data_IF_103393401700
#
_entry.id   IF_103393401700
#
_cell.length_a   1.000
_cell.length_b   1.000
_cell.length_c   1.000
_cell.angle_alpha   90.00
_cell.angle_beta   90.00
_cell.angle_gamma   90.00
#
_symmetry.space_group_name_H-M   'P 1'
#
loop_
_entity.id
_entity.type
_entity.pdbx_description
1 polymer ?
#
# COMPACT_ATOMS: atom_id res chain seq x y z
N UNK A 1 17.16 -25.91 -0.22
CA UNK A 1 17.66 -24.52 -0.07
C UNK A 1 18.65 -23.81 -0.70
N UNK A 2 19.65 -24.62 -0.81
CA UNK A 2 21.06 -24.34 -1.07
C UNK A 2 21.06 -23.25 -2.49
N UNK A 3 20.50 -24.39 -3.48
CA UNK A 3 19.94 -23.99 -4.66
C UNK A 3 19.16 -22.40 -4.69
N UNK A 4 18.39 -21.79 -3.56
CA UNK A 4 17.73 -20.76 -3.52
C UNK A 4 18.98 -19.74 -3.23
N UNK A 5 19.38 -19.89 -2.00
CA UNK A 5 20.63 -19.01 -1.38
C UNK A 5 21.56 -18.70 -2.10
N UNK A 6 22.17 -19.79 -2.86
CA UNK A 6 23.14 -19.72 -4.34
C UNK A 6 22.46 -18.97 -5.61
N UNK A 7 21.42 -18.88 -5.61
CA UNK A 7 20.37 -18.17 -6.95
C UNK A 7 20.56 -16.24 -6.32
N UNK A 8 20.52 -16.44 -5.11
CA UNK A 8 20.51 -14.64 -4.64
C UNK A 8 21.02 -13.95 -4.80
N UNK A 9 21.08 -12.98 -5.17
CA UNK A 9 22.22 -12.01 -5.42
C UNK A 9 23.03 -11.77 -4.29
N UNK A 10 24.58 -11.47 -4.36
CA UNK A 10 25.11 -11.64 -3.57
C UNK A 10 24.98 -10.43 -2.28
N UNK A 11 23.79 -9.22 -2.45
CA UNK A 11 23.77 -7.70 -1.80
C UNK A 11 22.48 -8.11 -1.36
N UNK A 12 21.91 -9.22 -1.73
CA UNK A 12 20.69 -9.84 -1.06
C UNK A 12 19.28 -8.72 -2.02
N UNK A 13 18.53 -9.09 -1.71
CA UNK A 13 17.14 -8.44 -2.07
C UNK A 13 16.63 -6.86 -0.72
N UNK A 14 16.87 -6.96 -0.15
CA UNK A 14 16.96 -6.14 1.22
C UNK A 14 18.41 -5.87 1.97
N UNK A 15 18.51 -4.55 2.25
CA UNK A 15 19.37 -4.77 2.78
C UNK A 15 19.35 -4.77 4.45
N UNK A 16 19.93 -5.95 4.95
CA UNK A 16 20.07 -6.39 6.23
C UNK A 16 18.45 -7.35 6.53
N UNK A 17 17.67 -7.55 5.74
CA UNK A 17 16.58 -8.10 5.94
C UNK A 17 16.55 -9.54 5.89
N UNK A 18 16.90 -10.77 6.13
CA UNK A 18 16.85 -12.34 6.40
C UNK A 18 15.16 -12.23 6.38
N UNK A 19 14.66 -13.29 5.52
CA UNK A 19 13.04 -14.39 6.00
C UNK A 19 13.35 -15.60 5.71
N UNK A 20 12.53 -16.49 6.45
CA UNK A 20 12.93 -17.74 6.07
C UNK A 20 12.26 -18.78 4.72
N UNK A 21 12.77 -19.22 4.81
CA UNK A 21 12.91 -19.87 3.02
C UNK A 21 11.96 -21.22 3.21
N UNK A 22 11.15 -21.06 2.13
CA UNK A 22 10.35 -22.02 2.09
C UNK A 22 10.55 -22.77 1.18
N UNK A 23 10.15 -24.63 1.06
CA UNK A 23 10.00 -25.56 -0.18
C UNK A 23 8.98 -25.39 -0.88
N UNK A 24 7.89 -24.44 -0.82
CA UNK A 24 6.83 -24.40 -1.76
C UNK A 24 6.08 -22.66 -1.86
N UNK A 25 5.60 -22.22 -2.68
CA UNK A 25 4.81 -20.94 -2.90
C UNK A 25 3.28 -21.11 -2.16
N UNK A 26 2.79 -20.33 -1.80
CA UNK A 26 1.32 -20.03 -0.83
C UNK A 26 0.63 -20.70 -1.98
N UNK A 27 -0.02 -21.34 -1.71
CA UNK A 27 -1.05 -21.93 -2.43
C UNK A 27 -2.36 -21.18 -2.12
N UNK A 28 -3.16 -20.82 -3.13
CA UNK A 28 -4.04 -20.17 -3.54
C UNK A 28 -5.67 -20.84 -3.85
N UNK A 29 -6.52 -21.39 -3.31
CA UNK A 29 -7.80 -21.87 -3.53
C UNK A 29 -8.52 -20.91 -5.02
N UNK A 30 -9.27 -22.04 -5.75
CA UNK A 30 -9.79 -21.05 -6.98
C UNK A 30 -10.63 -19.83 -6.67
N UNK A 31 -11.28 -19.94 -5.80
CA UNK A 31 -11.91 -18.70 -5.13
C UNK A 31 -11.19 -17.38 -5.12
N UNK A 32 -9.98 -17.72 -4.66
CA UNK A 32 -8.92 -16.57 -4.21
C UNK A 32 -8.53 -16.09 -4.95
N UNK A 33 -7.90 -16.69 -6.37
CA UNK A 33 -7.62 -16.60 -7.62
C UNK A 33 -8.13 -15.71 -8.76
N UNK A 34 -9.53 -15.91 -8.72
CA UNK A 34 -10.74 -15.26 -8.96
C UNK A 34 -10.67 -14.10 -8.78
N UNK A 35 -11.15 -13.72 -7.34
CA UNK A 35 -11.10 -12.65 -6.30
C UNK A 35 -9.67 -12.08 -6.67
N UNK A 36 -8.81 -12.21 -6.95
CA UNK A 36 -7.76 -11.54 -7.10
C UNK A 36 -7.29 -10.88 -8.44
N UNK A 37 -7.49 -11.58 -9.25
CA UNK A 37 -7.14 -11.46 -10.69
C UNK A 37 -8.60 -10.19 -11.10
N UNK A 38 -9.87 -10.02 -10.62
CA UNK A 38 -10.65 -9.64 -10.86
C UNK A 38 -10.69 -7.67 -9.43
N UNK A 39 -9.56 -7.90 -9.10
CA UNK A 39 -9.61 -6.29 -8.45
C UNK A 39 -8.45 -5.64 -8.68
N UNK A 40 -7.57 -5.41 -9.46
CA UNK A 40 -7.00 -4.62 -10.77
C UNK A 40 -7.79 -2.99 -10.99
N UNK A 41 -8.84 -3.82 -11.52
CA UNK A 41 -10.09 -2.43 -12.34
C UNK A 41 -10.29 -1.99 -11.51
N UNK A 42 -10.86 -2.24 -10.48
CA UNK A 42 -11.78 -1.58 -9.70
C UNK A 42 -11.44 -1.05 -8.51
N UNK A 43 -9.93 -1.30 -8.00
CA UNK A 43 -9.16 -0.32 -7.88
C UNK A 43 -8.30 0.75 -8.29
N UNK A 44 -8.04 0.18 -9.81
CA UNK A 44 -7.72 1.40 -10.40
C UNK A 44 -9.06 2.27 -10.56
N UNK A 45 -10.31 2.28 -10.87
CA UNK A 45 -11.39 2.94 -10.65
C UNK A 45 -11.32 3.65 -9.50
N UNK A 46 -11.49 3.37 -8.34
CA UNK A 46 -11.32 4.13 -7.27
C UNK A 46 -10.14 4.78 -6.67
N UNK A 47 -9.02 4.62 -7.09
CA UNK A 47 -7.63 6.06 -7.52
C UNK A 47 -8.25 6.80 -8.63
N UNK A 48 -8.95 6.56 -9.35
CA UNK A 48 -9.31 7.45 -10.10
C UNK A 48 -10.77 8.84 -9.76
N UNK A 49 -11.54 7.88 -9.15
CA UNK A 49 -12.72 8.39 -8.48
C UNK A 49 -12.31 9.36 -7.32
N UNK A 50 -11.19 8.14 -6.76
CA UNK A 50 -10.15 9.90 -6.05
C UNK A 50 -10.16 10.84 -6.41
N UNK A 51 -9.25 10.94 -7.44
CA UNK A 51 -8.60 12.20 -8.05
C UNK A 51 -9.81 12.83 -8.40
N UNK A 52 -10.60 12.65 -9.07
CA UNK A 52 -11.75 13.40 -9.61
C UNK A 52 -12.03 14.17 -8.25
N UNK A 53 -12.80 13.42 -7.32
CA UNK A 53 -13.67 13.84 -6.35
C UNK A 53 -12.62 14.79 -5.41
N UNK A 54 -11.04 14.65 -5.44
CA UNK A 54 -10.32 15.49 -4.53
C UNK A 54 -10.46 17.20 -5.69
N UNK A 55 -10.08 16.91 -7.02
CA UNK A 55 -10.35 17.81 -7.71
C UNK A 55 -11.60 18.63 -7.84
N UNK A 56 -12.81 18.07 -7.84
CA UNK A 56 -14.17 18.68 -7.68
C UNK A 56 -14.12 19.25 -6.78
N UNK A 57 -13.69 18.68 -5.06
CA UNK A 57 -13.64 19.82 -3.80
C UNK A 57 -12.84 20.89 -4.33
N UNK A 58 -11.31 20.78 -4.47
CA UNK A 58 -10.37 21.95 -4.84
C UNK A 58 -11.45 23.11 -6.01
N UNK A 59 -11.89 22.59 -6.61
CA UNK A 59 -12.74 23.66 -7.45
C UNK A 59 -14.11 24.10 -7.29
N UNK A 60 -13.91 23.67 -5.87
CA UNK A 60 -15.49 23.79 -4.90
C UNK A 60 -16.53 23.36 -5.64
N UNK A 61 -17.01 22.48 -6.58
CA UNK A 61 -17.82 21.58 -6.73
C UNK A 61 -18.58 20.74 -5.97
N UNK A 62 -17.05 20.31 -5.31
CA UNK A 62 -18.19 19.23 -3.77
C UNK A 62 -17.18 20.19 -2.69
N UNK A 63 -17.78 19.77 -1.68
CA UNK A 63 -17.35 20.45 0.10
C UNK A 63 -15.77 20.63 -0.47
N UNK A 64 -15.69 21.76 0.29
CA UNK A 64 -13.94 22.13 0.66
C UNK A 64 -13.34 21.24 1.34
N UNK A 65 -14.18 20.77 2.59
CA UNK A 65 -13.44 19.93 3.51
C UNK A 65 -12.79 18.44 3.20
N UNK A 66 -13.07 18.47 1.60
CA UNK A 66 -12.34 17.14 1.31
C UNK A 66 -11.09 17.14 0.65
N UNK A 67 -10.68 18.51 -0.11
CA UNK A 67 -9.19 18.79 -0.33
C UNK A 67 -8.76 19.57 0.78
N UNK A 68 -9.36 20.16 1.61
CA UNK A 68 -8.71 20.76 3.05
C UNK A 68 -8.15 19.51 3.40
N UNK A 69 -8.38 18.58 3.83
CA UNK A 69 -8.48 17.31 5.10
C UNK A 69 -7.12 16.85 4.00
N UNK A 70 -7.43 16.50 2.61
CA UNK A 70 -6.20 15.83 1.87
C UNK A 70 -4.95 16.33 1.79
N UNK A 71 -5.20 18.09 1.97
CA UNK A 71 -4.40 18.87 2.12
C UNK A 71 -3.27 19.25 3.51
N UNK A 72 -4.03 19.30 3.81
CA UNK A 72 -3.69 19.13 5.31
C UNK A 72 -1.93 18.99 5.86
N UNK A 73 -1.14 19.43 6.45
CA UNK A 73 0.72 19.32 6.58
C UNK A 73 1.03 19.22 5.38
N UNK A 74 0.59 19.14 3.80
CA UNK A 74 1.45 19.10 2.45
C UNK A 74 1.72 20.29 1.96
N UNK A 75 2.80 20.46 1.43
CA UNK A 75 3.77 22.29 0.92
C UNK A 75 2.83 22.67 -0.06
N UNK A 76 2.20 24.29 0.21
CA UNK A 76 2.32 24.53 -0.39
C UNK A 76 2.26 24.47 -2.12
N UNK A 77 3.30 24.17 -2.67
CA UNK A 77 3.83 23.93 -3.81
C UNK A 77 3.52 22.52 -4.67
N UNK A 78 3.05 21.80 -4.19
CA UNK A 78 3.02 20.41 -3.97
C UNK A 78 1.43 20.35 -4.16
N UNK A 79 0.76 21.10 -3.28
CA UNK A 79 -0.62 21.56 -3.52
C UNK A 79 -1.17 22.32 -4.55
N UNK A 80 -0.58 23.14 -5.05
CA UNK A 80 -0.48 23.67 -6.11
C UNK A 80 -0.34 22.84 -7.69
N UNK A 81 0.86 21.76 -7.56
CA UNK A 81 0.93 21.28 -8.55
C UNK A 81 -0.25 20.24 -8.61
N UNK A 82 -0.55 19.33 -7.74
CA UNK A 82 -1.64 18.15 -7.80
C UNK A 82 -2.80 18.47 -8.48
N UNK A 83 -3.32 20.10 -8.26
CA UNK A 83 -3.90 20.76 -8.60
C UNK A 83 -4.31 21.00 -10.07
N UNK A 84 -2.75 20.97 -10.96
CA UNK A 84 -2.77 21.70 -12.10
C UNK A 84 -3.47 21.03 -12.75
N UNK A 85 -3.87 21.59 -14.32
CA UNK A 85 -5.09 20.94 -15.32
C UNK A 85 -4.18 19.90 -15.71
N UNK A 86 -2.68 20.30 -15.98
CA UNK A 86 -2.32 19.23 -16.59
C UNK A 86 -2.25 17.55 -15.92
N UNK A 87 -2.14 17.69 -14.54
CA UNK A 87 -2.33 17.00 -13.58
C UNK A 87 -3.80 16.20 -14.02
N UNK A 88 -4.58 16.39 -14.36
CA UNK A 88 -6.11 15.44 -14.36
C UNK A 88 -6.26 14.43 -14.81
N UNK A 89 -6.19 13.33 -14.10
CA UNK A 89 -6.31 11.95 -14.43
C UNK A 89 -5.07 11.05 -14.23
N UNK A 90 -3.69 11.52 -13.55
CA UNK A 90 -2.77 11.06 -13.63
C UNK A 90 -2.92 10.50 -12.51
N UNK A 91 -2.69 9.30 -12.44
CA UNK A 91 -2.97 8.07 -11.36
C UNK A 91 -1.61 7.16 -11.18
N UNK A 92 -1.36 6.68 -10.18
CA UNK A 92 -0.29 5.57 -10.31
C UNK A 92 -0.60 4.92 -11.00
N UNK A 93 0.38 3.60 -11.75
CA UNK A 93 0.70 3.01 -12.56
C UNK A 93 1.02 1.75 -12.08
N UNK A 94 1.88 1.93 -11.10
CA UNK A 94 1.16 0.42 -10.06
C UNK A 94 0.55 0.48 -8.85
N UNK A 95 -0.26 -0.68 -9.03
CA UNK A 95 -1.21 -0.32 -7.70
C UNK A 95 -1.12 -2.14 -7.19
N UNK A 96 -0.57 -1.46 -5.57
CA UNK A 96 -0.45 -2.98 -4.78
C UNK A 96 -1.41 -2.43 -3.39
N UNK A 97 -2.57 -3.19 -3.50
CA UNK A 97 -3.29 -3.28 -2.07
C UNK A 97 -2.58 -4.65 -1.42
N UNK A 98 -2.37 -3.82 0.36
CA UNK A 98 -1.86 -5.28 1.22
C UNK A 98 -3.09 -5.91 1.79
N UNK A 99 -3.61 -7.33 1.34
CA UNK A 99 -4.26 -7.74 1.98
C UNK A 99 -4.53 -8.84 3.29
N UNK A 100 -5.08 -8.85 3.94
CA UNK A 100 -4.90 -9.71 4.64
C UNK A 100 -6.21 -10.66 4.70
N UNK A 101 -5.49 -12.26 4.78
CA UNK A 101 -6.38 -13.19 4.65
C UNK A 101 -7.48 -13.30 5.97
N UNK A 102 -8.39 -13.47 5.65
CA UNK A 102 -9.63 -13.81 6.37
C UNK A 102 -10.23 -14.97 6.22
N UNK A 103 -11.73 -15.75 6.61
CA UNK A 103 -12.46 -17.00 6.60
C UNK A 103 -12.73 -16.75 5.40
N UNK A 104 -13.68 -15.42 4.90
CA UNK A 104 -14.35 -14.99 4.11
C UNK A 104 -13.80 -14.40 2.85
N UNK A 105 -12.48 -14.56 3.10
CA UNK A 105 -11.78 -13.86 1.34
C UNK A 105 -10.72 -12.85 2.12
N UNK A 106 -10.50 -11.46 1.81
CA UNK A 106 -9.71 -10.77 2.10
C UNK A 106 -10.16 -9.37 2.32
N UNK A 107 -9.34 -8.41 3.00
CA UNK A 107 -9.26 -7.90 3.46
C UNK A 107 -8.53 -6.40 3.10
N UNK A 108 -8.47 -5.19 2.75
CA UNK A 108 -7.70 -4.17 2.52
C UNK A 108 -7.04 -3.44 4.00
N UNK A 109 -5.56 -3.86 4.19
CA UNK A 109 -5.62 -2.86 5.25
C UNK A 109 -4.78 -1.65 4.48
N UNK A 110 -4.12 -1.48 3.46
CA UNK A 110 -3.67 -0.29 2.81
C UNK A 110 -3.43 -0.42 1.30
N UNK A 111 -3.57 1.08 0.24
CA UNK A 111 -3.00 0.80 -1.23
C UNK A 111 -1.77 1.19 -1.05
N UNK A 112 -0.53 0.81 -1.24
CA UNK A 112 0.11 1.42 -1.57
C UNK A 112 0.48 1.49 -2.75
N UNK A 113 0.66 3.32 -2.64
CA UNK A 113 0.81 4.39 -3.48
C UNK A 113 2.66 3.93 -4.35
N UNK A 114 3.48 3.50 -3.82
CA UNK A 114 5.26 3.31 -3.85
C UNK A 114 5.68 1.96 -3.97
N UNK A 115 5.04 0.99 -4.01
CA UNK A 115 4.87 -0.56 -3.44
C UNK A 115 6.47 -1.22 -4.23
N UNK A 116 7.26 -1.16 -2.79
CA UNK A 116 8.28 -1.99 -3.00
C UNK A 116 8.24 -3.03 -3.47
N UNK A 117 9.17 -4.67 -3.22
CA UNK A 117 9.00 -6.06 -3.46
C UNK A 117 8.99 -6.56 -4.43
N UNK A 118 8.49 -5.42 -5.71
CA UNK A 118 8.44 -6.30 -6.96
C UNK A 118 9.70 -6.73 -7.70
N UNK A 119 10.83 -6.53 -7.41
CA UNK A 119 12.27 -7.10 -7.92
C UNK A 119 12.29 -8.60 -7.59
N UNK A 120 12.20 -8.83 -5.79
CA UNK A 120 12.31 -9.72 -4.85
C UNK A 120 10.78 -10.88 -5.31
N UNK A 121 9.69 -10.67 -5.46
CA UNK A 121 8.62 -11.32 -5.97
C UNK A 121 9.27 -11.65 -7.60
N UNK A 122 9.65 -10.77 -8.57
CA UNK A 122 9.67 -11.30 -9.96
C UNK A 122 11.00 -12.45 -9.87
N UNK A 123 12.10 -12.43 -8.85
CA UNK A 123 13.09 -13.72 -8.62
C UNK A 123 12.29 -14.59 -8.29
N UNK A 124 11.52 -14.58 -7.12
CA UNK A 124 10.94 -15.51 -6.33
C UNK A 124 10.15 -16.19 -7.74
N UNK A 125 9.47 -15.79 -8.26
CA UNK A 125 8.78 -16.25 -9.32
C UNK A 125 9.10 -17.32 -10.41
N UNK A 126 10.42 -16.49 -10.82
CA UNK A 126 11.35 -17.16 -11.12
C UNK A 126 12.13 -18.52 -10.61
N UNK A 127 12.25 -18.43 -9.56
CA UNK A 127 13.08 -19.50 -8.73
C UNK A 127 12.13 -20.45 -8.37
N UNK A 128 10.75 -20.33 -8.12
CA UNK A 128 9.66 -21.30 -7.61
C UNK A 128 9.55 -21.86 -9.29
N UNK A 129 9.02 -21.32 -10.21
CA UNK A 129 8.92 -21.59 -11.19
C UNK A 129 9.66 -22.87 -11.99
N UNK A 130 11.09 -22.37 -11.82
CA UNK A 130 12.50 -23.62 -12.30
C UNK A 130 12.17 -24.68 -11.57
N UNK A 131 11.47 -24.33 -10.20
CA UNK A 131 11.06 -25.75 -9.50
C UNK A 131 10.39 -26.30 -9.69
N UNK A 132 9.25 -26.56 -10.64
CA UNK A 132 8.32 -26.96 -11.60
C UNK A 132 6.75 -26.21 -10.86
N UNK A 133 6.79 -25.49 -10.06
CA UNK A 133 5.88 -24.53 -9.85
C UNK A 133 5.13 -24.32 -10.80
N UNK A 134 3.70 -23.61 -10.84
CA UNK A 134 2.70 -22.68 -11.81
C UNK A 134 2.42 -21.69 -11.02
N UNK A 135 3.10 -20.59 -11.01
CA UNK A 135 3.12 -19.07 -10.27
C UNK A 135 2.19 -18.84 -10.77
N UNK A 136 1.27 -18.17 -9.92
CA UNK A 136 0.36 -16.83 -10.21
C UNK A 136 0.46 -15.40 -10.61
N UNK A 137 0.67 -15.38 -11.76
CA UNK A 137 0.77 -13.99 -12.65
C UNK A 137 2.10 -14.78 -13.66
N UNK A 138 2.62 -16.21 -13.36
CA UNK A 138 3.77 -16.32 -14.19
C UNK A 138 5.13 -16.11 -14.12
N UNK A 139 5.56 -16.82 -14.45
CA UNK A 139 7.30 -16.67 -14.61
C UNK A 139 7.83 -14.90 -14.64
N UNK A 140 7.46 -14.58 -15.94
CA UNK A 140 7.75 -13.31 -16.26
C UNK A 140 6.76 -12.15 -16.05
N UNK A 141 5.39 -12.13 -15.21
CA UNK A 141 4.49 -11.73 -15.05
C UNK A 141 4.74 -10.03 -14.91
N UNK A 142 5.78 -10.05 -13.34
CA UNK A 142 6.35 -8.95 -12.69
C UNK A 142 6.85 -8.12 -13.58
N UNK A 143 8.15 -8.52 -14.39
CA UNK A 143 9.03 -8.60 -15.33
C UNK A 143 7.68 -7.51 -16.48
N UNK A 144 7.18 -8.75 -17.41
CA UNK A 144 6.07 -8.12 -18.47
C UNK A 144 5.74 -6.83 -18.26
N UNK A 145 4.68 -6.99 -16.71
CA UNK A 145 4.55 -5.97 -15.96
C UNK A 145 5.08 -4.50 -16.20
N UNK A 146 6.13 -4.70 -15.15
CA UNK A 146 6.50 -3.28 -15.12
C UNK A 146 6.94 -2.83 -16.31
N UNK A 147 7.50 -3.46 -17.51
CA UNK A 147 8.06 -3.16 -18.68
C UNK A 147 7.22 -2.57 -19.46
N UNK A 148 5.56 -2.88 -19.71
CA UNK A 148 4.43 -2.61 -20.41
C UNK A 148 4.26 -0.78 -20.12
N UNK A 149 4.76 -0.34 -18.53
CA UNK A 149 4.70 1.03 -18.12
C UNK A 149 5.69 1.54 -19.14
N UNK A 150 6.94 0.73 -19.27
CA UNK A 150 7.77 1.99 -19.66
C UNK A 150 8.35 1.63 -21.17
N UNK A 151 7.35 1.36 -22.62
CA UNK A 151 8.16 0.83 -23.28
C UNK A 151 9.78 0.95 -23.95
N UNK A 152 9.98 2.22 -23.74
CA UNK A 152 11.18 2.71 -24.22
C UNK A 152 11.85 2.43 -22.90
N UNK A 153 11.73 1.95 -22.33
CA UNK A 153 12.56 2.13 -20.74
C UNK A 153 12.40 3.10 -19.30
N UNK A 154 12.92 3.50 -18.77
CA UNK A 154 12.61 4.21 -17.42
C UNK A 154 14.22 4.13 -16.40
N UNK A 155 14.27 5.29 -16.11
CA UNK A 155 15.07 5.54 -14.84
C UNK A 155 13.78 5.34 -13.33
N UNK A 156 14.57 4.45 -12.66
CA UNK A 156 14.18 4.36 -11.16
C UNK A 156 14.93 5.18 -10.38
N UNK A 157 14.37 5.91 -9.73
CA UNK A 157 15.21 7.26 -8.64
C UNK A 157 14.66 6.32 -7.40
N UNK A 158 15.64 5.94 -6.96
CA UNK A 158 15.54 5.08 -5.09
C UNK A 158 16.12 6.50 -4.18
N UNK A 159 15.16 7.36 -3.10
CA UNK A 159 15.64 7.82 -2.57
C UNK A 159 16.64 7.14 -1.06
N UNK A 160 18.01 7.88 -0.27
CA UNK A 160 18.51 7.89 0.64
C UNK A 160 17.20 6.86 1.77
N UNK A 161 16.28 7.55 2.46
CA UNK A 161 15.16 6.53 3.00
C UNK A 161 14.65 5.17 2.51
N UNK A 162 14.54 5.58 1.33
CA UNK A 162 14.02 3.99 0.81
C UNK A 162 15.31 3.40 0.01
N UNK A 163 16.39 3.42 0.74
CA UNK A 163 17.63 3.18 0.23
C UNK A 163 17.83 1.05 0.60
N UNK A 164 16.63 0.68 1.76
CA UNK A 164 17.25 -0.63 1.66
C UNK A 164 16.43 -1.39 0.78
N UNK A 165 15.70 -0.80 0.12
CA UNK A 165 15.04 -1.76 -1.48
C UNK A 165 15.81 -1.44 -3.10
N UNK A 166 17.36 -0.57 -2.76
CA UNK A 166 18.32 -0.33 -3.83
C UNK A 166 18.51 -1.36 -4.53
N UNK A 167 18.94 -2.76 -3.55
CA UNK A 167 19.64 -3.73 -3.86
C UNK A 167 18.40 -4.53 -4.91
N UNK A 168 16.75 -4.62 -4.37
CA UNK A 168 15.77 -5.38 -5.32
C UNK A 168 16.19 -4.37 -6.35
N UNK A 169 15.92 -2.53 -6.51
CA UNK A 169 15.54 -2.09 -7.63
C UNK A 169 16.98 -2.35 -9.03
N UNK A 170 17.93 -2.42 -8.25
CA UNK A 170 19.01 -2.65 -9.27
C UNK A 170 19.21 -4.42 -9.37
N UNK A 171 18.71 -5.25 -9.19
CA UNK A 171 18.37 -6.65 -9.99
C UNK A 171 17.51 -6.10 -10.54
N UNK A 172 15.90 -5.81 -10.39
CA UNK A 172 14.64 -5.82 -11.16
C UNK A 172 15.21 -5.16 -12.58
N UNK A 173 15.83 -3.84 -12.81
CA UNK A 173 16.59 -3.18 -14.11
C UNK A 173 17.54 -4.50 -14.85
N UNK A 174 18.16 -4.55 -14.09
CA UNK A 174 19.27 -5.75 -14.90
C UNK A 174 18.43 -7.39 -15.50
N UNK A 175 16.92 -7.62 -14.78
CA UNK A 175 16.07 -8.61 -15.35
C UNK A 175 15.59 -7.72 -16.21
N UNK A 176 15.09 -6.76 -16.13
CA UNK A 176 14.65 -6.03 -17.62
C UNK A 176 15.33 -5.89 -18.46
N UNK A 177 16.91 -5.46 -18.96
CA UNK A 177 17.81 -5.08 -19.58
C UNK A 177 17.66 -4.11 -19.79
N UNK A 178 18.30 -3.89 -21.10
CA UNK A 178 18.85 -2.32 -22.11
C UNK A 178 17.52 -1.45 -21.86
N UNK A 179 17.72 -0.28 -21.49
CA UNK A 179 16.66 0.94 -21.32
C UNK A 179 16.42 1.25 -19.99
N UNK A 180 16.24 0.26 -18.77
CA UNK A 180 16.80 0.78 -17.89
C UNK A 180 17.65 0.83 -16.51
N UNK A 181 17.28 1.87 -15.87
CA UNK A 181 18.59 2.15 -14.60
C UNK A 181 17.96 2.73 -13.79
N UNK A 182 18.79 2.62 -12.38
CA UNK A 182 18.79 2.82 -11.40
C UNK A 182 19.39 4.18 -10.97
N UNK A 183 19.03 5.21 -10.55
CA UNK A 183 20.04 6.37 -9.98
C UNK A 183 19.18 6.92 -8.14
N UNK A 184 19.98 7.21 -7.75
CA UNK A 184 19.71 8.12 -6.41
C UNK A 184 18.79 9.36 -6.85
N UNK A 185 17.53 9.54 -5.82
CA UNK A 185 16.84 10.77 -6.40
C UNK A 185 17.39 11.89 -5.95
N UNK A 186 18.81 12.21 -5.18
CA UNK A 186 19.05 13.01 -4.62
C UNK A 186 20.33 13.81 -5.74
N UNK A 187 20.71 12.87 -6.74
CA UNK A 187 21.53 13.16 -7.44
C UNK A 187 21.24 13.51 -8.99
N UNK A 188 19.71 13.65 -9.21
CA UNK A 188 19.10 13.60 -10.25
C UNK A 188 19.51 15.11 -10.60
N UNK A 189 19.43 14.66 -11.76
CA UNK A 189 20.11 16.33 -12.74
C UNK A 189 19.70 16.58 -13.83
N UNK A 190 17.99 15.81 -13.84
CA UNK A 190 17.54 16.52 -15.40
C UNK A 190 17.72 14.94 -16.12
N UNK A 191 17.25 15.09 -17.27
CA UNK A 191 16.88 14.55 -18.25
C UNK A 191 15.20 13.82 -18.74
N UNK A 192 15.40 13.39 -20.25
CA UNK A 192 14.47 13.31 -20.59
C UNK A 192 13.22 11.95 -20.96
N UNK A 193 14.21 10.74 -19.87
CA UNK A 193 13.66 9.12 -19.98
C UNK A 193 12.20 9.22 -18.64
N UNK A 194 11.21 8.63 -19.42
CA UNK A 194 10.59 8.42 -18.23
C UNK A 194 10.94 7.80 -16.76
N UNK A 195 10.47 8.23 -15.88
CA UNK A 195 10.84 8.09 -13.68
C UNK A 195 9.98 7.25 -13.14
N UNK A 196 10.19 6.36 -13.18
CA UNK A 196 10.00 5.59 -11.86
C UNK A 196 10.03 6.14 -10.47
N UNK A 197 9.05 6.83 -9.98
CA UNK A 197 9.37 7.41 -8.16
C UNK A 197 9.59 6.37 -6.95
N UNK A 198 10.53 5.65 -6.94
CA UNK A 198 11.12 4.85 -5.88
C UNK A 198 11.28 5.81 -4.61
N UNK A 199 10.31 6.56 -4.36
CA UNK A 199 10.54 7.36 -2.55
C UNK A 199 9.16 7.77 -2.63
N UNK A 200 8.68 8.28 -1.16
CA UNK A 200 7.44 8.58 -0.92
C UNK A 200 7.44 10.08 -0.45
N UNK A 201 6.22 10.83 -1.04
CA UNK A 201 6.60 12.32 -1.14
C UNK A 201 6.20 12.87 0.38
N UNK A 202 6.56 12.68 1.36
CA UNK A 202 6.60 12.91 2.43
C UNK A 202 8.87 13.75 2.28
N UNK A 203 9.84 12.58 1.40
CA UNK A 203 10.99 12.44 1.39
C UNK A 203 11.60 13.98 0.47
N UNK A 204 10.35 14.60 0.17
CA UNK A 204 10.64 15.92 -0.54
C UNK A 204 11.80 16.83 -0.07
N UNK A 205 11.85 17.04 1.31
CA UNK A 205 12.74 18.40 1.64
C UNK A 205 13.85 17.53 1.37
N UNK A 206 14.23 16.38 1.32
CA UNK A 206 15.85 15.29 1.29
C UNK A 206 16.29 15.64 -0.74
N UNK A 207 14.69 15.88 -1.70
CA UNK A 207 15.46 15.84 -2.64
C UNK A 207 15.63 16.81 -3.37
N UNK A 208 16.68 17.75 -3.41
CA UNK A 208 16.87 18.83 -4.11
C UNK A 208 15.92 19.08 -5.91
N UNK A 209 16.24 17.98 -6.63
CA UNK A 209 15.46 18.06 -7.77
C UNK A 209 14.06 17.69 -7.97
N UNK A 210 13.35 17.71 -6.67
CA UNK A 210 11.90 17.65 -6.49
C UNK A 210 11.10 18.03 -7.40
N UNK A 211 11.26 19.40 -7.35
CA UNK A 211 10.60 20.33 -7.88
C UNK A 211 10.68 20.12 -9.44
N UNK A 212 11.34 20.21 -10.00
CA UNK A 212 12.03 19.99 -11.32
C UNK A 212 11.38 18.78 -11.72
N UNK A 213 11.40 17.67 -10.94
CA UNK A 213 11.25 16.57 -11.94
C UNK A 213 9.43 16.18 -11.70
N UNK A 214 9.18 16.95 -10.90
CA UNK A 214 7.49 17.02 -11.04
C UNK A 214 6.85 18.04 -11.83
N UNK A 215 7.48 19.27 -12.19
CA UNK A 215 7.04 20.15 -13.06
C UNK A 215 7.90 19.45 -14.36
N UNK A 216 8.54 18.34 -14.82
CA UNK A 216 8.93 18.09 -16.17
C UNK A 216 7.90 17.04 -16.31
N UNK A 217 6.93 16.14 -15.61
CA UNK A 217 6.36 14.81 -15.75
C UNK A 217 6.71 14.16 -15.99
N UNK A 218 5.87 12.91 -16.55
CA UNK A 218 6.92 12.10 -17.22
C UNK A 218 6.96 10.82 -16.03
N UNK A 219 6.58 11.14 -14.89
CA UNK A 219 6.93 10.45 -13.28
C UNK A 219 5.44 9.44 -12.73
N UNK A 220 6.04 8.32 -12.78
CA UNK A 220 4.78 7.25 -12.06
C UNK A 220 5.70 7.17 -10.77
N UNK A 221 5.09 6.65 -9.68
CA UNK A 221 3.41 7.30 -9.33
C UNK A 221 4.31 9.29 -9.19
N UNK A 222 2.45 9.48 -9.61
CA UNK A 222 2.74 11.37 -9.85
C UNK A 222 2.70 11.85 -8.71
N UNK A 223 3.59 13.20 -8.39
CA UNK A 223 3.23 13.92 -7.44
C UNK A 223 2.08 14.76 -7.01
N UNK A 224 1.39 13.66 -6.44
CA UNK A 224 -0.37 13.35 -5.72
C UNK A 224 -0.07 13.00 -4.54
N UNK A 225 -0.09 13.71 -3.41
CA UNK A 225 0.13 13.36 -1.96
C UNK A 225 -1.48 12.78 -1.44
N UNK A 226 -2.31 12.92 -1.70
CA UNK A 226 -3.65 12.17 -1.25
C UNK A 226 -3.88 10.76 -2.31
N UNK A 227 -2.88 10.31 -2.92
CA UNK A 227 -2.01 8.84 -3.42
C UNK A 227 -1.40 8.01 -2.10
N UNK A 228 -0.79 8.64 -1.49
CA UNK A 228 0.08 8.05 -0.44
C UNK A 228 -0.73 7.82 1.36
N UNK A 229 -2.27 8.64 0.97
CA UNK A 229 -3.21 8.79 2.02
C UNK A 229 -3.99 7.07 2.31
N UNK A 230 -4.32 7.02 3.36
CA UNK A 230 -4.91 6.08 3.81
C UNK A 230 -6.36 6.89 4.31
N UNK A 231 -6.59 8.37 4.12
CA UNK A 231 -7.89 9.00 4.20
C UNK A 231 -8.58 8.86 3.42
N UNK A 232 -8.36 7.83 1.97
CA UNK A 232 -9.34 7.65 1.17
C UNK A 232 -10.11 5.98 1.50
N UNK A 233 -9.36 5.34 2.90
CA UNK A 233 -9.96 4.25 2.95
C UNK A 233 -10.89 4.50 3.99
N UNK A 234 -10.90 5.75 4.56
CA UNK A 234 -12.14 6.19 5.53
C UNK A 234 -13.22 6.88 5.12
N UNK A 235 -12.40 7.86 3.88
CA UNK A 235 -13.40 8.44 2.90
C UNK A 235 -14.03 7.95 2.24
N UNK A 236 -14.48 6.34 1.39
CA UNK A 236 -15.26 5.84 1.10
C UNK A 236 -16.53 5.70 1.98
N UNK A 237 -16.40 5.42 3.36
CA UNK A 237 -17.27 4.93 4.57
C UNK A 237 -17.94 6.65 4.80
N UNK A 238 -17.75 7.25 4.81
CA UNK A 238 -18.23 8.65 5.83
C UNK A 238 -19.71 8.78 4.53
N UNK A 239 -20.67 9.19 5.58
CA UNK A 239 -21.89 9.34 4.55
C UNK A 239 -22.09 10.11 3.97
N UNK A 240 -21.89 11.22 3.82
CA UNK A 240 -21.82 12.25 2.71
C UNK A 240 -21.42 12.22 1.41
N UNK A 241 -20.20 10.94 1.47
CA UNK A 241 -19.74 10.92 0.25
C UNK A 241 -20.61 10.04 -0.40
N UNK A 242 -20.92 9.01 -0.06
CA UNK A 242 -21.71 7.96 -0.35
C UNK A 242 -22.52 8.44 -1.93
N UNK A 243 -23.36 9.56 -2.34
CA UNK A 243 -23.83 9.55 -3.11
C UNK A 243 -22.94 10.20 -4.45
N UNK A 244 -21.83 10.82 -4.02
CA UNK A 244 -20.33 11.13 -4.85
C UNK A 244 -19.82 9.75 -5.14
N UNK A 245 -19.42 8.94 -4.60
CA UNK A 245 -19.79 7.21 -4.81
C UNK A 245 -19.95 6.57 -5.66
N UNK A 246 -21.10 6.64 -5.39
CA UNK A 246 -22.27 5.99 -6.14
C UNK A 246 -21.73 6.71 -7.59
N UNK A 247 -21.99 7.67 -7.74
CA UNK A 247 -21.76 8.57 -9.13
C UNK A 247 -20.56 8.28 -10.11
N UNK A 248 -19.37 8.00 -9.23
CA UNK A 248 -18.02 8.14 -10.03
C UNK A 248 -17.38 6.56 -10.21
N UNK A 249 -18.23 5.95 -9.24
CA UNK A 249 -18.29 4.16 -9.74
C UNK A 249 -19.52 3.87 -10.04
N UNK A 250 -19.30 2.55 -11.06
CA UNK A 250 -20.11 1.24 -11.08
C UNK A 250 -20.39 0.76 -10.09
N UNK A 251 -21.41 0.31 -9.85
CA UNK A 251 -22.12 -0.23 -8.89
C UNK A 251 -22.12 -1.60 -8.07
N UNK A 252 -21.16 -2.22 -9.45
CA UNK A 252 -20.21 -3.33 -9.11
C UNK A 252 -19.14 -3.12 -8.55
N UNK A 253 -18.36 -1.89 -8.87
CA UNK A 253 -17.27 -1.77 -8.35
C UNK A 253 -17.40 -1.45 -6.50
N UNK A 254 -18.46 -0.48 -6.46
CA UNK A 254 -18.35 -0.36 -5.45
C UNK A 254 -18.89 -1.04 -4.50
N UNK A 255 -19.80 -2.24 -4.69
CA UNK A 255 -19.94 -3.35 -3.89
C UNK A 255 -18.60 -3.91 -3.80
N UNK A 256 -17.85 -4.42 -4.73
CA UNK A 256 -16.39 -5.03 -4.60
C UNK A 256 -15.47 -4.37 -3.72
N UNK A 257 -15.46 -2.76 -3.72
CA UNK A 257 -15.49 -2.23 -2.75
C UNK A 257 -15.31 -2.03 -1.08
N UNK A 258 -16.41 -2.40 -1.27
CA UNK A 258 -17.45 -2.24 0.26
C UNK A 258 -17.27 -3.61 0.54
N UNK A 259 -17.01 -4.90 0.02
CA UNK A 259 -16.51 -6.20 0.62
C UNK A 259 -15.20 -5.99 0.91
N UNK A 260 -14.13 -5.33 0.13
CA UNK A 260 -13.02 -5.48 0.04
C UNK A 260 -12.37 -4.52 1.59
N UNK A 261 -12.59 -2.96 1.69
CA UNK A 261 -12.47 -2.42 2.52
C UNK A 261 -13.18 -2.07 3.84
N UNK A 262 -12.64 -2.73 5.00
CA UNK A 262 -12.90 -2.61 6.58
C UNK A 262 -13.55 -0.86 6.68
N UNK A 263 -14.69 -1.13 7.28
CA UNK A 263 -15.59 0.37 7.69
C UNK A 263 -14.23 1.31 8.54
N UNK A 264 -14.24 2.78 8.44
CA UNK A 264 -13.39 3.11 8.48
C UNK A 264 -13.83 4.82 9.02
N UNK A 265 -13.48 5.95 9.85
CA UNK A 265 -13.54 6.90 10.18
C UNK A 265 -12.32 7.50 10.45
N UNK A 266 -12.11 9.19 9.80
CA UNK A 266 -11.33 10.36 9.82
C UNK A 266 -11.64 10.35 11.51
N UNK A 267 -10.23 10.84 12.12
CA UNK A 267 -10.16 11.03 13.18
C UNK A 267 -10.20 12.83 13.66
N UNK A 268 -11.22 13.28 12.79
CA UNK A 268 -12.21 14.64 13.24
C UNK A 268 -12.51 15.15 14.49
N UNK A 269 -11.75 16.05 14.92
CA UNK A 269 -11.89 16.38 16.60
C UNK A 269 -13.17 17.73 16.35
N UNK A 270 -14.02 17.58 15.17
CA UNK A 270 -15.31 18.94 15.19
C UNK A 270 -16.25 18.15 15.97
N UNK A 271 -17.30 18.88 16.41
CA UNK A 271 -17.65 19.09 17.46
C UNK A 271 -19.35 17.88 16.76
N UNK A 272 -19.83 17.38 17.49
CA UNK A 272 -20.91 16.22 16.80
C UNK A 272 -22.06 16.68 17.24
N UNK A 273 -23.08 17.25 16.57
CA UNK A 273 -24.16 17.92 17.44
C UNK A 273 -24.85 16.71 18.23
N UNK A 274 -26.18 17.17 19.18
CA UNK A 274 -26.24 16.50 20.40
C UNK A 274 -26.97 14.98 19.66
N UNK A 275 -27.56 15.05 18.25
CA UNK A 275 -28.23 14.14 17.89
C UNK A 275 -28.20 13.48 16.77
N UNK A 276 -26.42 13.26 16.50
CA UNK A 276 -25.94 12.84 15.89
C UNK A 276 -24.63 12.10 16.57
N UNK A 277 -24.47 11.15 15.62
CA UNK A 277 -23.05 10.39 16.62
C UNK A 277 -21.97 9.79 15.75
N UNK A 278 -21.11 9.15 15.64
CA UNK A 278 -19.83 8.57 15.04
C UNK A 278 -20.63 7.19 14.10
N UNK A 279 -20.99 7.17 13.06
CA UNK A 279 -21.78 5.88 12.67
C UNK A 279 -21.18 5.02 12.95
N UNK A 280 -21.75 3.48 13.61
CA UNK A 280 -21.53 2.28 13.95
C UNK A 280 -20.88 2.15 15.20
N UNK A 281 -19.74 3.56 15.46
CA UNK A 281 -19.38 3.77 16.62
C UNK A 281 -20.53 3.86 17.84
N UNK A 282 -21.29 4.73 17.31
CA UNK A 282 -22.80 4.87 18.38
C UNK A 282 -22.65 6.30 19.40
N UNK A 283 -21.24 6.65 19.34
CA UNK A 283 -20.71 7.62 19.98
C UNK A 283 -20.64 9.15 19.82
N UNK A 284 -20.75 10.31 20.39
CA UNK A 284 -20.72 11.77 20.16
C UNK A 284 -19.45 12.61 20.02
N UNK A 285 -18.34 12.06 20.81
CA UNK A 285 -16.93 12.27 20.43
C UNK A 285 -15.81 11.75 20.27
N UNK A 286 -14.60 11.81 19.79
CA UNK A 286 -13.41 10.79 19.72
C UNK A 286 -13.38 10.63 21.28
N UNK A 287 -13.46 11.67 22.51
CA UNK A 287 -12.57 11.45 23.68
C UNK A 287 -13.73 10.34 24.35
N UNK A 288 -15.26 9.69 23.79
CA UNK A 288 -15.63 8.88 24.23
C UNK A 288 -15.15 7.76 23.55
N UNK A 289 -14.45 7.56 22.22
CA UNK A 289 -13.95 6.17 21.62
C UNK A 289 -12.54 6.38 22.19
N UNK A 290 -11.92 7.49 23.27
CA UNK A 290 -10.59 6.97 23.99
C UNK A 290 -10.87 6.25 24.98
N UNK A 291 -12.27 6.72 26.08
CA UNK A 291 -12.88 5.87 26.90
C UNK A 291 -13.00 3.88 26.61
N UNK A 292 -13.56 3.71 25.55
CA UNK A 292 -13.82 3.02 25.00
C UNK A 292 -13.14 1.44 25.69
N UNK A 293 -14.09 0.04 26.36
CA UNK A 293 -13.60 -0.67 27.20
C UNK A 293 -12.54 -1.64 26.18
N UNK A 294 -11.51 -2.08 26.43
CA UNK A 294 -10.74 -3.43 25.75
C UNK A 294 -11.63 -4.22 24.44
N UNK A 295 -13.12 -4.41 24.95
CA UNK A 295 -13.98 -5.19 23.61
C UNK A 295 -14.64 -4.07 22.93
N UNK A 296 -14.85 -3.12 23.26
CA UNK A 296 -15.38 -2.15 21.89
C UNK A 296 -14.36 -1.45 21.15
N UNK A 297 -13.11 -1.56 22.00
CA UNK A 297 -11.92 -0.85 20.63
C UNK A 297 -10.96 -1.72 20.10
N UNK A 298 -11.89 -3.02 19.34
CA UNK A 298 -11.58 -3.35 18.16
C UNK A 298 -11.48 -3.01 17.22
N UNK A 299 -10.55 -1.92 17.14
CA UNK A 299 -10.21 -0.99 16.29
C UNK A 299 -8.54 -0.85 16.23
N UNK A 300 -8.16 -0.43 14.69
CA UNK A 300 -6.56 0.04 14.64
C UNK A 300 -6.75 1.37 14.01
N UNK A 301 -6.06 2.07 14.77
CA UNK A 301 -5.86 3.32 14.64
C UNK A 301 -4.57 3.69 14.22
N UNK A 302 -4.57 4.26 12.81
CA UNK A 302 -3.30 4.20 11.59
C UNK A 302 -3.08 6.25 11.71
N UNK A 303 -1.67 6.41 11.26
CA UNK A 303 -1.23 7.87 10.60
C UNK A 303 -1.68 7.47 9.20
N UNK A 304 -2.42 8.45 8.53
CA UNK A 304 -2.61 8.57 7.26
C UNK A 304 -1.54 8.47 6.01
N UNK A 305 -0.87 9.42 5.44
CA UNK A 305 -0.01 8.75 5.04
C UNK A 305 1.10 10.57 5.14
N UNK A 306 1.81 11.07 4.06
CA UNK A 306 2.83 11.85 4.02
C UNK A 306 3.62 11.89 5.11
N UNK A 307 3.83 11.10 6.12
CA UNK A 307 4.96 10.56 7.29
C UNK A 307 6.05 10.05 7.06
N UNK A 308 7.00 9.89 7.98
CA UNK A 308 7.57 9.07 8.35
C UNK A 308 7.41 7.91 9.04
N UNK A 309 6.41 7.90 9.64
CA UNK A 309 5.37 7.14 10.32
C UNK A 309 4.31 6.14 9.80
N UNK A 310 3.99 6.79 8.33
CA UNK A 310 3.21 6.19 7.78
C UNK A 310 3.34 4.41 7.11
N UNK A 311 5.11 4.00 7.37
CA UNK A 311 5.76 3.20 6.69
C UNK A 311 6.10 2.12 7.94
N UNK A 312 6.35 1.00 8.22
CA UNK A 312 7.02 0.15 8.45
C UNK A 312 5.80 -0.75 10.22
N UNK A 313 4.82 0.09 9.92
CA UNK A 313 4.03 -0.29 11.09
C UNK A 313 4.48 0.80 12.58
N UNK A 314 5.02 1.43 11.91
CA UNK A 314 5.50 1.80 13.25
C UNK A 314 4.28 3.23 13.81
N UNK A 315 3.35 4.16 12.76
CA UNK A 315 2.42 4.94 13.39
C UNK A 315 1.39 3.78 13.34
N UNK A 316 1.37 2.66 13.68
CA UNK A 316 -0.25 1.90 13.64
C UNK A 316 -0.26 1.13 14.98
N UNK A 317 -1.24 1.73 15.95
CA UNK A 317 -1.74 1.18 17.19
C UNK A 317 -3.22 -0.05 17.21
N UNK A 318 -3.06 -0.91 17.79
CA UNK A 318 -4.28 -1.66 17.83
C UNK A 318 -5.21 -1.99 19.32
N UNK A 319 -6.19 -1.05 19.52
CA UNK A 319 -6.90 -0.62 20.33
C UNK A 319 -7.24 -1.66 21.77
N UNK A 320 -7.14 -2.96 21.31
CA UNK A 320 -7.47 -4.21 22.57
C UNK A 320 -6.10 -4.81 22.56
N UNK A 321 -5.34 -4.22 21.97
CA UNK A 321 -3.69 -4.65 22.82
C UNK A 321 -2.94 -3.80 23.22
N UNK A 322 -3.47 -2.59 23.36
CA UNK A 322 -2.98 -1.43 24.46
C UNK A 322 -3.43 -1.46 25.52
N UNK A 323 -2.72 -0.94 26.86
CA UNK A 323 -3.71 0.02 27.69
C UNK A 323 -4.92 0.90 27.69
N UNK A 324 -5.26 0.57 28.52
CA UNK A 324 -6.32 2.14 28.11
C UNK A 324 -6.18 3.69 28.09
N UNK A 325 -4.90 3.64 29.01
CA UNK A 325 -4.10 5.19 28.70
C UNK A 325 -3.68 5.30 27.80
N UNK A 326 -3.06 4.14 27.23
CA UNK A 326 -2.31 4.08 25.55
C UNK A 326 -3.56 4.91 24.86
N UNK A 327 -4.22 4.24 24.65
CA UNK A 327 -5.29 3.80 23.73
C UNK A 327 -6.18 5.43 23.93
N UNK A 328 -6.37 5.64 25.21
CA UNK A 328 -6.47 7.15 25.21
C UNK A 328 -5.75 8.39 24.76
N UNK A 329 -4.48 8.10 25.17
CA UNK A 329 -3.69 9.31 24.76
C UNK A 329 -3.06 8.80 23.45
N UNK A 330 -3.66 8.06 22.57
CA UNK A 330 -3.17 7.96 21.09
C UNK A 330 -4.39 8.07 20.53
N UNK A 331 -5.79 8.38 20.94
CA UNK A 331 -6.71 8.93 20.52
C UNK A 331 -6.71 10.64 20.43
N UNK A 332 -6.36 11.14 22.00
CA UNK A 332 -6.08 12.46 22.09
C UNK A 332 -5.03 13.32 21.09
N UNK A 333 -3.76 12.41 21.09
CA UNK A 333 -2.72 12.94 19.87
C UNK A 333 -3.37 13.10 18.74
N UNK A 334 -4.10 11.95 17.80
CA UNK A 334 -4.41 11.78 16.39
C UNK A 334 -5.27 12.97 16.57
N UNK A 335 -6.53 13.48 17.56
CA UNK A 335 -7.00 14.73 17.19
C UNK A 335 -6.45 15.72 17.08
N UNK A 336 -5.48 16.50 18.26
CA UNK A 336 -4.34 17.36 17.98
C UNK A 336 -3.57 17.74 16.45
N UNK A 337 -3.22 16.13 16.19
CA UNK A 337 -2.64 16.41 14.45
C UNK A 337 -3.65 16.92 13.78
N UNK A 338 -4.33 16.30 13.94
CA UNK A 338 -5.62 16.10 12.39
C UNK A 338 -5.51 17.59 12.00
N UNK A 339 -5.11 18.64 12.00
CA UNK A 339 -4.63 19.90 10.99
C UNK A 339 -3.85 19.98 9.98
N UNK A 340 -2.29 18.94 10.57
CA UNK A 340 -1.25 18.56 10.27
C UNK A 340 -0.62 17.30 9.83
N UNK A 341 -1.18 16.36 10.41
CA UNK A 341 -1.16 15.23 9.74
C UNK A 341 -2.58 14.33 10.08
N UNK A 342 -3.49 14.19 9.56
CA UNK A 342 -4.49 13.65 9.76
C UNK A 342 -4.38 11.85 9.93
N UNK A 343 -5.30 11.48 11.17
CA UNK A 343 -5.33 9.24 11.63
C UNK A 343 -6.74 9.69 10.90
N UNK A 344 -6.78 7.72 11.33
CA UNK A 344 -7.45 7.20 10.59
C UNK A 344 -7.86 5.93 11.59
N UNK A 345 -9.27 6.11 11.80
CA UNK A 345 -9.57 4.49 12.72
C UNK A 345 -10.04 3.61 11.85
N UNK A 346 -9.92 2.38 11.76
CA UNK A 346 -10.49 1.16 11.16
C UNK A 346 -10.86 -0.02 12.13
N UNK A 347 -12.12 -0.74 11.36
CA UNK A 347 -12.53 -2.14 12.54
C UNK A 347 -11.56 -2.43 12.17
N UNK A 348 -11.11 -3.56 13.30
CA UNK A 348 -10.00 -4.54 13.30
C UNK A 348 -10.21 -5.83 12.76
N UNK A 349 -9.86 -6.27 11.46
CA UNK A 349 -10.17 -7.57 11.34
C UNK A 349 -9.52 -8.53 11.30
N UNK A 350 -10.30 -9.89 11.86
CA UNK A 350 -9.35 -11.19 12.73
C UNK A 350 -8.96 -11.73 11.56
N UNK A 351 -7.62 -12.22 10.85
CA UNK A 351 -7.07 -12.81 10.33
C UNK A 351 -6.72 -13.97 10.16
N UNK A 352 -6.81 -15.21 9.33
CA UNK A 352 -7.22 -16.21 9.41
C UNK A 352 -5.84 -17.00 9.60
N UNK A 353 -5.92 -18.02 10.03
CA UNK A 353 -5.00 -19.12 10.45
C UNK A 353 -4.10 -19.99 9.33
N UNK A 354 -3.10 -20.26 8.69
CA UNK A 354 -2.42 -20.69 7.81
C UNK A 354 -1.60 -21.70 8.32
N UNK A 355 -1.16 -22.91 7.42
CA UNK A 355 -0.26 -23.75 7.61
C UNK A 355 0.87 -23.29 6.19
N UNK A 356 2.07 -23.43 7.03
CA UNK A 356 2.96 -23.17 5.48
C UNK A 356 4.47 -23.59 5.98
N UNK A 357 5.17 -24.76 5.02
CA UNK A 357 6.28 -25.03 5.24
C UNK A 357 7.58 -23.56 5.27
N UNK A 358 8.92 -24.08 6.29
CA UNK A 358 9.64 -23.49 5.67
C UNK A 358 11.29 -24.31 6.31
N UNK A 359 11.80 -23.56 5.94
CA UNK A 359 13.49 -24.19 6.34
C UNK A 359 14.04 -23.90 7.52
N UNK A 360 14.04 -24.04 8.31
CA UNK A 360 15.04 -23.55 10.02
C UNK A 360 16.14 -23.36 9.53
N UNK A 361 15.84 -22.17 9.72
CA UNK A 361 17.69 -21.24 9.32
C UNK A 361 18.90 -21.93 10.25
N UNK A 362 18.49 -22.66 11.11
CA UNK A 362 19.63 -23.36 12.59
C UNK A 362 19.91 -24.84 11.74
N UNK A 363 18.57 -25.52 11.53
CA UNK A 363 18.87 -27.11 11.42
C UNK A 363 18.88 -27.40 9.81
N UNK A 364 18.31 -26.45 8.86
CA UNK A 364 17.70 -26.80 7.73
C UNK A 364 16.54 -27.58 8.06
N UNK A 365 15.92 -28.10 8.23
CA UNK A 365 15.22 -28.96 8.35
C UNK A 365 13.98 -28.89 8.01
N UNK A 366 12.72 -29.12 7.21
CA UNK A 366 11.71 -28.42 6.79
C UNK A 366 10.66 -28.60 8.27
N UNK A 367 10.02 -27.54 8.82
CA UNK A 367 9.39 -27.05 9.90
C UNK A 367 7.85 -26.54 9.23
N UNK A 368 6.75 -26.59 9.94
CA UNK A 368 5.03 -25.90 9.41
C UNK A 368 4.96 -24.79 10.35
N UNK A 369 5.36 -24.04 10.13
CA UNK A 369 4.79 -22.52 10.31
C UNK A 369 3.09 -22.29 10.39
N UNK A 370 2.28 -22.43 11.78
CA UNK A 370 0.92 -22.17 11.62
C UNK A 370 0.75 -20.18 12.25
N UNK A 371 0.37 -19.31 11.07
CA UNK A 371 0.70 -17.98 10.80
C UNK A 371 -0.43 -17.36 10.28
N UNK A 372 -0.23 -16.03 10.47
CA UNK A 372 -1.20 -15.41 9.53
C UNK A 372 -0.71 -14.55 8.36
N UNK A 373 -1.47 -14.43 7.44
CA UNK A 373 -0.63 -14.44 5.85
C UNK A 373 -1.34 -12.98 5.53
N UNK A 374 -0.59 -11.85 4.87
CA UNK A 374 -1.24 -10.69 4.47
C UNK A 374 -0.71 -11.41 2.57
N UNK A 375 -1.37 -10.75 1.74
CA UNK A 375 -1.15 -11.19 -0.08
C UNK A 375 -1.19 -9.67 -0.44
N UNK A 376 0.08 -9.53 -1.27
CA UNK A 376 0.41 -8.07 -1.99
C UNK A 376 0.47 -8.46 -3.42
N UNK A 377 -1.09 -8.20 -4.28
CA UNK A 377 -1.08 -8.41 -5.73
C UNK A 377 -0.47 -7.23 -6.11
N UNK A 378 0.25 -7.65 -7.27
CA UNK A 378 0.80 -6.49 -8.24
C UNK A 378 0.06 -6.42 -9.40
N UNK A 379 -0.19 -5.07 -9.65
CA UNK A 379 -1.66 -4.84 -11.24
C UNK A 379 -0.77 -3.33 -11.38
N UNK A 380 -0.41 -3.64 -12.81
CA UNK A 380 0.05 -2.42 -13.79
C UNK A 380 -0.73 -1.76 -14.50
N UNK A 381 -0.50 -0.84 -15.07
CA UNK A 381 -1.51 -0.12 -15.76
C UNK A 381 -0.80 0.60 -16.76
N UNK A 382 -1.13 -0.28 -18.06
CA UNK A 382 -0.62 0.25 -19.46
C UNK A 382 -0.89 1.36 -19.69
N UNK A 383 -0.23 1.90 -20.78
CA UNK A 383 -1.19 3.49 -21.44
C UNK A 383 -2.40 3.67 -21.73
N UNK A 384 -3.03 2.69 -21.80
CA UNK A 384 -4.85 1.92 -22.15
C UNK A 384 -5.45 2.64 -21.17
N UNK A 385 -5.06 2.25 -19.87
CA UNK A 385 -5.45 2.42 -18.72
C UNK A 385 -6.27 0.64 -18.11
N UNK A 386 -5.28 -0.13 -18.91
CA UNK A 386 -5.98 -1.31 -18.51
C UNK A 386 -4.63 -1.84 -17.76
N UNK A 387 -5.57 -2.89 -16.89
CA UNK A 387 -5.31 -3.45 -15.50
C UNK A 387 -4.67 -4.74 -15.90
N UNK A 388 -3.36 -5.28 -15.35
CA UNK A 388 -3.02 -6.72 -15.95
C UNK A 388 -2.06 -7.42 -14.44
N UNK A 389 -2.50 -8.22 -13.84
CA UNK A 389 -1.75 -9.05 -12.79
C UNK A 389 -0.50 -9.22 -13.26
N UNK A 390 0.53 -8.75 -12.53
CA UNK A 390 1.81 -9.30 -12.40
C UNK A 390 2.31 -10.35 -11.52
N UNK A 391 1.74 -10.55 -10.68
CA UNK A 391 1.98 -11.38 -9.45
C UNK A 391 1.40 -11.40 -8.56
N UNK A 392 1.37 -12.16 -7.20
CA UNK A 392 1.10 -11.75 -5.97
C UNK A 392 2.14 -12.54 -4.82
N UNK A 393 2.89 -11.57 -4.02
CA UNK A 393 3.72 -12.18 -2.84
C UNK A 393 2.80 -12.39 -1.84
N UNK A 394 3.14 -13.22 -1.39
CA UNK A 394 2.79 -13.34 0.13
C UNK A 394 4.07 -13.75 1.78
N UNK A 395 3.04 -13.16 2.16
CA UNK A 395 4.21 -12.94 3.37
C UNK A 395 3.56 -13.81 4.91
N UNK A 396 4.10 -14.69 5.30
CA UNK A 396 3.17 -15.38 6.37
C UNK A 396 4.33 -15.18 7.67
N UNK A 397 3.96 -14.72 8.51
CA UNK A 397 4.27 -14.54 10.07
C UNK A 397 3.94 -15.56 11.16
N UNK A 398 4.35 -15.70 12.45
CA UNK A 398 4.20 -16.39 13.33
C UNK A 398 2.55 -15.86 14.18
N UNK A 399 1.78 -16.82 14.35
CA UNK A 399 0.70 -16.43 14.80
C UNK A 399 0.23 -15.55 15.60
N UNK A 400 1.32 -15.09 16.71
CA UNK A 400 1.23 -14.48 17.77
C UNK A 400 1.35 -13.08 17.27
N UNK A 401 2.07 -13.19 16.17
CA UNK A 401 2.20 -11.28 15.31
C UNK A 401 0.78 -10.96 14.79
N UNK A 402 0.16 -9.65 15.15
CA UNK A 402 -0.92 -8.86 14.70
C UNK A 402 -0.30 -7.99 13.13
N UNK A 403 0.67 -7.65 13.63
CA UNK A 403 0.81 -6.86 12.25
C UNK A 403 1.74 -7.61 11.30
N UNK A 404 1.24 -7.84 10.04
CA UNK A 404 1.94 -8.22 9.19
C UNK A 404 2.94 -8.02 8.17
N UNK A 405 4.00 -7.65 8.81
CA UNK A 405 4.70 -7.06 7.12
C UNK A 405 6.56 -8.16 7.66
N UNK A 406 7.53 -8.02 6.43
CA UNK A 406 8.09 -8.75 6.71
C UNK A 406 9.19 -8.24 7.48
N UNK A 407 9.84 -9.60 7.91
CA UNK A 407 10.69 -9.84 9.28
C UNK A 407 11.26 -11.14 9.46
N UNK A 408 12.54 -10.79 10.20
CA UNK A 408 13.20 -11.66 10.11
C UNK A 408 12.68 -13.54 9.93
N UNK A 409 11.58 -13.67 10.77
CA UNK A 409 10.40 -14.79 11.47
C UNK A 409 10.05 -14.91 9.99
N UNK A 410 9.50 -14.05 9.38
CA UNK A 410 8.57 -14.40 8.59
C UNK A 410 8.88 -14.90 6.90
N UNK A 411 8.18 -15.83 6.35
CA UNK A 411 8.01 -16.47 5.38
C UNK A 411 7.87 -15.37 3.85
N UNK A 412 8.62 -15.07 3.03
CA UNK A 412 8.16 -14.29 1.89
C UNK A 412 7.74 -15.47 0.77
N UNK A 413 7.07 -16.08 0.01
CA UNK A 413 6.97 -16.72 -1.31
C UNK A 413 6.10 -15.64 -2.02
N UNK A 414 6.13 -15.97 -3.61
CA UNK A 414 4.99 -16.14 -4.61
C UNK A 414 4.06 -17.04 -3.99
N UNK A 415 3.01 -16.77 -4.72
CA UNK A 415 1.45 -17.53 -4.83
C UNK A 415 1.93 -18.20 -6.14
N UNK A 416 0.44 -19.60 -5.71
CA UNK A 416 0.07 -20.43 -7.08
C UNK A 416 -1.26 -20.80 -7.09
#
# INVERSE_FOLDING_TARGET
>A
MDALKEAAPDKGFFADRQWLWSPRPFELSKRQRKILNGLGHPLHRFQQAGDEIYRQSARGLLPKWISGLLDAGKPDWLVAHQRDPGQAGETPRVIRPDLLLTEDGFTASELDGVPGGMGTLAWLSKMYARGGFEIFGGEKGMLEGFASLFPEGAEILVSEESGDYLPEMEWLVEALGGGFSVSQAEKWAGGDREVYRFFELFDLPAIPGAKDLAARGRVTPPFKPHFEEKLWLALFWTPALRKVWSKELRGSHLQRLQELLPFGWVVDPSEIPPHAALPRLEVASWDEVGDFSQKDRRLVLKVSGFSELAWGSRGVIIGHDVASSEWQSAIAHAQEEFSTQPWVVQEFQETKLVEHPYFDSETGEKRIMVGRARLCPYYFVDGQGKTKLGGCLATIVPADKKKIHGMRDGILVPCM
#
